data_IF_971484989843
#
_entry.id   IF_971484989843
#
_cell.length_a   1.000
_cell.length_b   1.000
_cell.length_c   1.000
_cell.angle_alpha   90.00
_cell.angle_beta   90.00
_cell.angle_gamma   90.00
#
_symmetry.space_group_name_H-M   'P 1'
#
loop_
_entity.id
_entity.type
_entity.pdbx_description
1 polymer ?
#
# COMPACT_ATOMS: atom_id res chain seq x y z
N UNK A 1 -23.40 26.94 -28.52
CA UNK A 1 -22.71 25.11 -28.53
C UNK A 1 -22.65 24.81 -27.74
N UNK A 2 -23.52 23.60 -27.06
CA UNK A 2 -23.75 23.35 -26.59
C UNK A 2 -22.45 22.09 -26.35
N UNK A 3 -22.29 22.45 -24.89
CA UNK A 3 -21.06 21.64 -24.67
C UNK A 3 -21.38 20.22 -24.23
N UNK A 4 -21.27 19.48 -25.35
CA UNK A 4 -21.39 18.27 -24.86
C UNK A 4 -20.10 17.32 -23.99
N UNK A 5 -21.34 17.52 -22.82
CA UNK A 5 -20.75 16.45 -21.38
C UNK A 5 -19.61 15.44 -21.60
N UNK A 6 -18.64 15.24 -21.83
CA UNK A 6 -17.61 13.99 -22.85
C UNK A 6 -18.46 12.87 -21.88
N UNK A 7 -18.98 11.80 -22.49
CA UNK A 7 -19.08 10.31 -21.94
C UNK A 7 -17.90 10.31 -20.76
N UNK A 8 -18.45 10.07 -19.31
CA UNK A 8 -17.64 9.34 -18.64
C UNK A 8 -16.68 8.31 -18.94
N UNK A 9 -15.39 8.55 -18.47
CA UNK A 9 -14.01 7.47 -19.36
C UNK A 9 -14.80 6.06 -19.00
N UNK A 10 -14.34 5.26 -19.95
CA UNK A 10 -14.06 3.83 -19.48
C UNK A 10 -13.95 3.34 -18.43
N UNK A 11 -14.03 2.84 -17.30
CA UNK A 11 -13.18 2.15 -15.62
C UNK A 11 -11.62 1.77 -15.95
N UNK A 12 -11.88 1.16 -17.21
CA UNK A 12 -10.15 0.38 -17.40
C UNK A 12 -9.57 1.05 -18.80
N UNK A 13 -9.75 2.71 -19.26
CA UNK A 13 -9.25 3.65 -19.92
C UNK A 13 -7.96 3.68 -20.01
N UNK A 14 -6.92 2.97 -21.14
CA UNK A 14 -5.53 3.57 -21.45
C UNK A 14 -5.22 4.81 -20.65
N UNK A 15 -4.19 4.83 -19.99
CA UNK A 15 -3.83 6.38 -19.75
C UNK A 15 -2.83 6.94 -20.32
N UNK A 16 -2.47 7.85 -20.70
CA UNK A 16 -1.49 8.24 -22.03
C UNK A 16 -0.31 8.84 -21.04
N UNK A 17 1.09 8.71 -21.54
CA UNK A 17 2.12 8.54 -21.17
C UNK A 17 2.55 10.70 -20.57
N UNK A 18 1.41 10.97 -21.43
CA UNK A 18 1.68 12.82 -21.28
C UNK A 18 0.71 12.91 -20.16
N UNK A 19 -0.44 12.31 -19.56
CA UNK A 19 -1.42 12.40 -18.75
C UNK A 19 -0.91 12.14 -17.53
N UNK A 20 -0.29 10.82 -17.34
CA UNK A 20 0.61 10.22 -16.50
C UNK A 20 2.11 11.06 -16.02
N UNK A 21 2.37 12.04 -16.72
CA UNK A 21 3.82 12.86 -16.43
C UNK A 21 3.16 13.99 -15.81
N UNK A 22 2.17 14.23 -16.28
CA UNK A 22 1.46 15.80 -16.25
C UNK A 22 0.56 15.19 -14.39
N UNK A 23 0.12 14.28 -14.33
CA UNK A 23 -0.37 13.70 -13.20
C UNK A 23 0.65 13.61 -12.10
N UNK A 24 2.03 13.46 -12.20
CA UNK A 24 3.66 12.93 -11.90
C UNK A 24 3.29 14.62 -11.50
N UNK A 25 3.79 15.84 -12.52
CA UNK A 25 4.40 17.20 -12.56
C UNK A 25 3.34 17.48 -11.54
N UNK A 26 1.54 17.61 -11.60
CA UNK A 26 1.16 18.96 -11.28
C UNK A 26 0.26 18.67 -9.97
N UNK A 27 -0.11 16.92 -10.32
CA UNK A 27 -1.41 16.42 -8.96
C UNK A 27 -0.69 15.55 -8.25
N UNK A 28 0.08 14.84 -8.07
CA UNK A 28 0.57 13.61 -7.28
C UNK A 28 1.25 14.98 -5.95
N UNK A 29 0.73 14.10 -4.97
CA UNK A 29 1.06 15.04 -3.88
C UNK A 29 2.50 14.47 -2.70
N UNK A 30 3.35 14.76 -3.71
CA UNK A 30 4.89 14.33 -3.25
C UNK A 30 5.53 15.31 -2.27
N UNK A 31 4.45 16.65 -1.56
CA UNK A 31 5.11 16.98 -0.05
C UNK A 31 4.36 16.47 0.90
N UNK A 32 2.97 16.14 0.63
CA UNK A 32 2.49 14.72 1.77
C UNK A 32 3.02 13.73 1.87
N UNK A 33 3.03 12.95 0.85
CA UNK A 33 4.22 11.62 0.59
C UNK A 33 5.32 11.68 1.07
N UNK A 34 6.13 12.87 1.01
CA UNK A 34 7.36 13.37 2.06
C UNK A 34 7.58 13.01 3.53
N UNK A 35 6.10 13.92 3.95
CA UNK A 35 5.69 13.98 5.41
C UNK A 35 5.95 12.72 6.08
N UNK A 36 4.67 11.78 5.33
CA UNK A 36 4.45 10.34 5.84
C UNK A 36 5.58 9.97 5.70
N UNK A 37 6.36 9.39 4.24
CA UNK A 37 7.28 8.37 4.16
C UNK A 37 9.35 8.70 5.15
N UNK A 38 9.12 9.97 5.46
CA UNK A 38 10.23 10.05 6.23
C UNK A 38 9.82 10.09 7.74
N UNK A 39 8.61 10.36 8.19
CA UNK A 39 8.79 9.94 9.74
C UNK A 39 9.24 11.46 10.31
N UNK A 40 9.30 12.36 9.96
CA UNK A 40 10.05 13.21 10.39
C UNK A 40 11.59 13.50 10.24
N UNK A 41 12.48 12.35 9.71
CA UNK A 41 13.96 12.18 9.35
C UNK A 41 13.94 13.27 8.21
N UNK A 42 15.00 14.12 8.60
CA UNK A 42 15.53 14.78 6.99
C UNK A 42 16.95 14.56 7.00
N UNK A 43 17.09 14.68 5.61
CA UNK A 43 18.88 14.30 5.06
C UNK A 43 19.60 16.18 5.30
N UNK A 44 18.59 16.91 5.44
CA UNK A 44 19.57 18.23 6.16
C UNK A 44 19.72 18.55 6.98
N UNK A 45 19.51 17.59 8.34
CA UNK A 45 19.73 17.86 9.68
C UNK A 45 21.09 16.49 9.98
N UNK A 46 21.71 16.72 10.96
CA UNK A 46 22.88 15.57 11.19
C UNK A 46 22.26 14.48 12.08
N UNK A 47 22.92 13.59 11.68
CA UNK A 47 22.21 12.10 12.31
C UNK A 47 22.41 12.72 13.71
N UNK A 48 21.34 11.89 14.72
CA UNK A 48 21.20 11.73 16.00
C UNK A 48 20.41 10.63 16.15
N UNK A 49 19.49 10.78 17.51
CA UNK A 49 18.64 9.58 18.04
C UNK A 49 17.63 9.67 17.67
N UNK A 50 16.99 11.36 17.08
CA UNK A 50 15.80 11.87 16.57
C UNK A 50 15.43 12.01 14.67
N UNK A 51 17.00 11.85 14.46
CA UNK A 51 17.19 11.97 13.19
C UNK A 51 18.11 11.03 12.63
N UNK A 52 17.59 10.56 11.09
CA UNK A 52 18.75 9.60 10.66
C UNK A 52 18.24 10.08 9.45
N UNK A 53 19.59 11.23 8.41
CA UNK A 53 19.92 11.75 7.47
C UNK A 53 19.43 10.75 5.95
N UNK A 54 19.76 9.12 6.00
CA UNK A 54 19.60 8.03 5.30
C UNK A 54 18.17 7.56 5.38
N UNK A 55 17.22 7.81 6.42
CA UNK A 55 15.81 7.40 6.15
C UNK A 55 15.26 7.01 4.95
N UNK A 56 15.08 8.08 4.09
CA UNK A 56 14.41 7.82 2.74
C UNK A 56 15.32 6.61 1.42
N UNK A 57 16.70 7.16 1.99
CA UNK A 57 17.84 6.17 1.06
C UNK A 57 17.79 4.50 1.52
N UNK A 58 17.33 4.17 3.11
CA UNK A 58 16.58 2.96 2.89
C UNK A 58 15.63 2.64 2.83
N UNK A 59 14.71 3.21 2.33
CA UNK A 59 13.34 2.77 2.24
C UNK A 59 13.41 1.88 0.65
N UNK A 60 12.96 0.36 0.49
CA UNK A 60 12.73 0.01 -1.04
C UNK A 60 11.31 0.83 -1.77
N UNK A 61 11.54 0.95 -2.86
CA UNK A 61 10.34 1.27 -3.89
C UNK A 61 10.52 0.66 -4.66
N UNK A 62 9.95 0.14 -5.15
CA UNK A 62 9.74 -1.48 -6.49
C UNK A 62 8.49 -0.45 -7.81
N UNK A 63 9.16 -0.25 -8.38
CA UNK A 63 8.70 0.43 -9.85
C UNK A 63 8.35 -0.51 -10.86
N UNK A 64 7.16 -0.38 -11.21
CA UNK A 64 6.29 -0.99 -12.04
C UNK A 64 6.25 -0.31 -13.42
N UNK A 65 7.16 -0.45 -14.45
CA UNK A 65 7.22 0.73 -15.84
C UNK A 65 7.03 -0.46 -17.00
N UNK A 66 6.83 0.47 -17.89
CA UNK A 66 6.78 -0.08 -19.06
C UNK A 66 7.91 1.08 -20.36
N UNK A 67 8.04 0.48 -21.51
CA UNK A 67 8.75 1.60 -22.80
C UNK A 67 7.54 2.57 -23.16
N UNK A 68 8.19 3.58 -23.36
CA UNK A 68 7.22 4.43 -23.82
C UNK A 68 6.56 4.65 -25.01
N UNK A 69 5.17 4.73 -24.70
CA UNK A 69 4.37 4.42 -26.00
C UNK A 69 3.53 2.85 -25.95
N UNK A 70 4.16 1.97 -24.94
CA UNK A 70 4.04 0.42 -24.45
C UNK A 70 2.51 0.47 -24.09
N UNK A 71 2.00 -0.74 -23.64
CA UNK A 71 0.53 -0.49 -23.13
C UNK A 71 1.06 -1.62 -21.74
N UNK A 72 -0.21 -0.77 -20.65
CA UNK A 72 0.03 -1.54 -19.29
C UNK A 72 -0.25 -2.71 -19.27
N UNK A 73 0.44 -3.83 -18.75
CA UNK A 73 -0.20 -4.89 -18.14
C UNK A 73 0.46 -5.87 -19.55
N UNK A 74 0.96 -5.31 -20.55
CA UNK A 74 1.63 -6.36 -21.43
C UNK A 74 2.89 -6.28 -22.11
N UNK A 75 3.57 -4.67 -21.68
CA UNK A 75 5.12 -5.06 -21.58
C UNK A 75 5.68 -4.22 -20.32
N UNK A 76 5.08 -4.74 -19.19
CA UNK A 76 5.14 -4.20 -17.78
C UNK A 76 6.73 -5.01 -17.78
N UNK A 77 7.44 -4.34 -16.73
CA UNK A 77 8.89 -5.11 -15.73
C UNK A 77 8.73 -4.60 -14.32
N UNK A 78 9.37 -5.35 -13.61
CA UNK A 78 9.27 -4.78 -12.13
C UNK A 78 10.94 -4.51 -12.08
N UNK A 79 11.16 -3.35 -11.78
CA UNK A 79 12.36 -2.65 -10.94
C UNK A 79 12.41 -2.71 -9.19
N UNK A 80 12.41 -3.56 -8.75
CA UNK A 80 12.73 -4.04 -7.34
C UNK A 80 13.84 -2.69 -6.83
N UNK A 81 14.14 -2.67 -5.53
CA UNK A 81 15.36 -2.23 -5.00
C UNK A 81 15.94 -0.86 -5.21
N UNK A 82 14.55 0.48 -5.80
CA UNK A 82 14.94 1.57 -6.17
C UNK A 82 14.98 2.18 -4.76
N UNK A 83 15.52 3.66 -4.51
CA UNK A 83 15.60 4.04 -3.41
C UNK A 83 16.29 5.58 -4.03
N UNK A 84 15.87 6.69 -2.79
CA UNK A 84 15.93 7.99 -3.15
C UNK A 84 16.29 8.52 -2.00
N UNK A 85 17.63 9.25 -1.65
CA UNK A 85 17.85 10.25 -1.00
C UNK A 85 16.75 11.29 -0.41
N UNK A 86 15.91 11.70 -1.23
CA UNK A 86 14.71 12.57 -0.71
C UNK A 86 13.20 11.75 -2.06
N UNK A 87 12.24 12.79 -1.30
CA UNK A 87 10.87 12.27 -2.22
C UNK A 87 10.95 13.23 -3.65
N UNK A 88 11.72 14.25 -3.30
CA UNK A 88 11.83 15.31 -4.77
C UNK A 88 12.92 14.46 -5.54
N UNK A 89 14.02 13.69 -5.41
CA UNK A 89 14.69 12.83 -6.27
C UNK A 89 13.95 11.90 -7.22
N UNK A 90 12.91 10.71 -5.80
CA UNK A 90 11.78 10.43 -6.58
C UNK A 90 11.15 11.26 -7.46
N UNK A 91 10.51 11.85 -7.44
CA UNK A 91 9.92 13.05 -8.39
C UNK A 91 10.11 13.38 -9.46
N UNK A 92 11.27 13.63 -9.50
CA UNK A 92 12.08 14.13 -10.91
C UNK A 92 12.58 12.32 -11.63
N UNK A 93 12.51 11.24 -11.37
CA UNK A 93 13.34 10.13 -11.43
C UNK A 93 11.66 9.52 -12.18
N UNK A 94 10.32 9.91 -11.54
CA UNK A 94 9.12 9.61 -12.20
C UNK A 94 8.87 10.52 -13.28
N UNK A 95 9.44 11.42 -13.32
CA UNK A 95 8.93 12.75 -14.66
C UNK A 95 10.21 12.39 -15.83
N UNK A 96 11.12 11.51 -16.07
CA UNK A 96 12.28 11.02 -16.23
C UNK A 96 11.46 9.69 -17.06
N UNK A 97 10.62 10.05 -17.99
CA UNK A 97 9.70 9.25 -19.35
C UNK A 97 10.34 9.09 -20.45
N UNK A 98 11.73 9.44 -20.43
CA UNK A 98 12.07 9.09 -21.94
C UNK A 98 12.94 7.78 -22.10
N UNK A 99 12.79 6.90 -21.03
CA UNK A 99 13.44 5.44 -21.54
C UNK A 99 12.99 5.10 -20.51
N UNK A 100 11.81 4.72 -19.74
CA UNK A 100 10.80 4.11 -19.17
C UNK A 100 9.87 4.65 -18.38
N UNK A 101 8.34 4.77 -18.83
CA UNK A 101 7.35 4.83 -18.03
C UNK A 101 6.64 3.97 -16.92
N UNK A 102 7.16 4.54 -15.45
CA UNK A 102 6.26 4.57 -14.10
C UNK A 102 5.09 4.68 -13.39
N UNK A 103 3.90 3.30 -13.76
CA UNK A 103 3.02 3.80 -14.12
C UNK A 103 2.30 3.36 -12.82
N UNK A 104 2.85 2.54 -11.84
CA UNK A 104 2.56 2.58 -10.69
C UNK A 104 4.11 1.64 -9.86
N UNK A 105 4.20 2.24 -8.77
CA UNK A 105 5.30 2.07 -7.77
C UNK A 105 4.57 1.35 -6.43
N UNK A 106 5.49 0.83 -5.74
CA UNK A 106 5.09 0.01 -4.41
C UNK A 106 6.48 0.65 -3.17
N UNK A 107 5.73 0.78 -2.13
CA UNK A 107 7.06 0.98 -1.46
C UNK A 107 6.86 -0.34 -0.03
N UNK A 108 7.93 -0.71 0.06
CA UNK A 108 8.77 -1.62 0.78
C UNK A 108 9.46 -1.69 2.15
N UNK A 109 10.07 -1.84 3.24
CA UNK A 109 10.42 -1.83 3.94
C UNK A 109 11.73 -0.99 4.16
N UNK A 110 11.65 0.00 5.36
CA UNK A 110 13.30 0.71 5.43
C UNK A 110 14.15 -0.25 6.09
N UNK A 111 15.32 -0.28 5.28
CA UNK A 111 16.32 -1.34 5.63
C UNK A 111 17.81 -0.69 6.59
N UNK A 112 18.46 -1.47 7.21
CA UNK A 112 19.20 -1.11 8.27
C UNK A 112 20.12 -0.16 7.43
N UNK A 113 20.74 -0.60 6.09
CA UNK A 113 20.87 0.68 5.23
C UNK A 113 20.50 0.81 3.64
N UNK A 114 21.30 2.04 3.28
CA UNK A 114 21.02 2.32 1.73
C UNK A 114 20.41 0.89 0.66
N UNK A 115 19.54 1.48 0.49
CA UNK A 115 19.51 0.17 -0.52
C UNK A 115 20.49 -0.60 -1.55
N UNK A 116 20.81 0.80 -1.85
CA UNK A 116 21.79 0.93 -2.88
C UNK A 116 22.98 0.23 -2.66
N UNK A 117 23.47 -0.16 -1.14
CA UNK A 117 24.27 -0.87 -0.78
C UNK A 117 24.02 -2.23 -0.02
N UNK A 118 23.19 -2.78 -0.75
CA UNK A 118 22.26 -3.89 -0.67
C UNK A 118 23.29 -5.36 -1.35
N UNK A 119 24.18 -4.76 -2.00
CA UNK A 119 25.25 -5.64 -2.34
C UNK A 119 26.41 -5.61 -1.94
N UNK A 120 26.99 -4.53 -1.57
CA UNK A 120 28.01 -4.39 -0.64
C UNK A 120 27.97 -5.23 0.42
N UNK A 121 26.77 -4.65 1.34
CA UNK A 121 26.89 -5.05 2.50
C UNK A 121 25.92 -6.37 3.39
N UNK A 122 25.92 -6.96 2.24
CA UNK A 122 25.47 -8.17 2.07
C UNK A 122 24.72 -8.73 3.40
N UNK A 123 25.32 -9.27 4.60
CA UNK A 123 24.52 -9.92 6.20
C UNK A 123 24.47 -8.65 6.82
N UNK A 124 24.66 -6.86 6.73
CA UNK A 124 24.62 -5.60 7.08
C UNK A 124 23.10 -5.58 6.78
N UNK A 125 22.94 -5.85 5.53
CA UNK A 125 21.29 -5.29 4.64
C UNK A 125 20.03 -6.12 4.82
N UNK A 126 19.40 -5.26 5.95
CA UNK A 126 18.05 -6.50 6.62
C UNK A 126 17.12 -5.51 6.84
N UNK A 127 15.37 -5.92 6.39
CA UNK A 127 14.40 -5.19 6.83
C UNK A 127 14.52 -4.58 8.41
N UNK A 128 14.02 -4.00 8.75
CA UNK A 128 14.40 -3.34 10.21
C UNK A 128 12.69 -2.36 10.44
N UNK A 129 12.47 -1.40 9.25
CA UNK A 129 10.75 -1.35 9.56
C UNK A 129 10.15 -1.19 8.72
N UNK A 130 8.92 -1.48 8.73
CA UNK A 130 7.90 -1.81 7.59
C UNK A 130 6.49 -1.36 8.06
N UNK A 131 5.57 -0.30 7.48
CA UNK A 131 4.01 0.31 7.84
C UNK A 131 2.78 -1.36 8.61
N UNK A 132 2.70 -1.85 9.26
CA UNK A 132 1.90 -2.82 9.29
C UNK A 132 0.59 -2.50 8.24
N UNK A 133 0.29 -3.57 7.40
CA UNK A 133 -0.46 -3.02 5.94
C UNK A 133 -1.63 -4.11 5.54
N UNK A 134 -3.04 -4.48 5.61
CA UNK A 134 -4.13 -4.84 5.15
C UNK A 134 -4.40 -4.32 4.29
N UNK A 135 -4.34 -5.79 3.25
CA UNK A 135 -5.26 -5.31 1.62
C UNK A 135 -6.62 -6.35 1.28
N UNK A 136 -7.40 -5.63 1.28
CA UNK A 136 -9.05 -6.18 1.09
C UNK A 136 -9.99 -6.24 -0.01
N UNK A 137 -9.71 -7.24 -0.57
CA UNK A 137 -10.12 -7.30 -1.92
C UNK A 137 -11.51 -7.46 -2.29
N UNK A 138 -12.34 -6.98 -3.31
CA UNK A 138 -13.93 -8.03 -3.53
C UNK A 138 -14.05 -9.02 -3.62
N UNK A 139 -13.15 -9.72 -4.24
CA UNK A 139 -12.83 -11.08 -5.06
C UNK A 139 -13.16 -12.60 -3.93
N UNK A 140 -12.56 -11.55 -2.51
CA UNK A 140 -12.66 -12.78 -1.46
C UNK A 140 -14.26 -13.05 -0.83
N UNK A 141 -15.16 -12.27 -1.40
CA UNK A 141 -16.69 -11.94 -1.30
C UNK A 141 -17.25 -13.03 -2.50
N UNK A 142 -16.71 -12.92 -3.47
CA UNK A 142 -17.25 -13.59 -4.84
C UNK A 142 -18.20 -14.54 -4.30
N UNK A 143 -18.19 -15.56 -3.66
CA UNK A 143 -19.04 -16.59 -2.87
C UNK A 143 -20.75 -16.30 -2.50
N UNK A 144 -20.38 -15.49 -1.55
CA UNK A 144 -21.46 -14.68 -1.03
C UNK A 144 -21.93 -13.29 -1.61
N UNK A 145 -21.71 -12.40 -2.75
CA UNK A 145 -22.11 -11.48 -3.27
C UNK A 145 -22.62 -11.66 -4.74
N UNK A 146 -23.91 -11.74 -4.66
CA UNK A 146 -24.97 -11.82 -5.73
C UNK A 146 -25.02 -10.82 -7.02
N UNK A 147 -25.36 -9.42 -6.57
CA UNK A 147 -25.19 -8.44 -7.12
C UNK A 147 -24.08 -7.94 -8.16
N UNK A 148 -23.41 -8.67 -8.36
CA UNK A 148 -21.68 -8.07 -9.41
C UNK A 148 -21.22 -9.43 -9.77
N UNK A 149 -20.36 -9.49 -10.53
CA UNK A 149 -19.17 -10.77 -11.24
C UNK A 149 -18.18 -10.04 -11.49
N UNK A 150 -17.26 -10.56 -11.55
CA UNK A 150 -15.80 -10.63 -11.89
C UNK A 150 -15.30 -9.65 -11.36
N UNK A 151 -14.90 -8.73 -12.00
CA UNK A 151 -13.89 -7.19 -11.84
C UNK A 151 -15.28 -6.43 -11.20
N UNK A 152 -16.49 -6.55 -11.52
CA UNK A 152 -17.39 -5.56 -11.47
C UNK A 152 -17.27 -4.97 -10.07
N UNK A 153 -17.81 -3.94 -9.43
CA UNK A 153 -18.07 -3.31 -7.93
C UNK A 153 -19.26 -2.65 -8.44
N UNK A 154 -20.14 -2.92 -7.20
CA UNK A 154 -21.54 -1.68 -7.20
C UNK A 154 -21.37 -0.95 -5.71
N UNK A 155 -22.51 -0.62 -5.30
CA UNK A 155 -22.96 -0.03 -3.90
C UNK A 155 -23.19 -0.97 -2.78
N UNK A 156 -24.09 -1.99 -3.38
CA UNK A 156 -24.31 -3.12 -2.94
C UNK A 156 -23.22 -3.92 -2.39
N UNK A 157 -22.48 -4.06 -3.07
CA UNK A 157 -21.02 -5.36 -2.64
C UNK A 157 -20.31 -4.54 -2.08
N UNK A 158 -20.26 -3.05 -2.15
CA UNK A 158 -19.12 -2.24 -1.51
C UNK A 158 -19.08 -2.13 0.06
N UNK A 159 -20.53 -2.40 0.57
CA UNK A 159 -20.54 -2.65 1.34
C UNK A 159 -19.90 -3.81 2.76
N UNK A 160 -19.53 -4.54 1.48
CA UNK A 160 -18.79 -5.62 2.69
C UNK A 160 -17.13 -5.22 2.69
N UNK A 161 -16.60 -3.72 2.26
CA UNK A 161 -16.04 -3.37 2.12
C UNK A 161 -16.12 -2.07 3.61
N UNK A 162 -17.00 -1.77 3.37
CA UNK A 162 -17.39 -0.67 4.68
C UNK A 162 -17.42 -1.56 5.91
N UNK A 163 -17.80 -2.81 5.97
CA UNK A 163 -18.18 -3.34 7.21
C UNK A 163 -16.82 -3.78 7.79
N UNK A 164 -15.73 -4.34 6.30
CA UNK A 164 -14.42 -5.05 6.81
C UNK A 164 -13.42 -3.79 7.28
N UNK A 165 -13.77 -2.41 6.86
CA UNK A 165 -12.89 -1.56 6.97
C UNK A 165 -13.30 -1.25 9.07
N UNK A 166 -14.57 -1.34 9.02
CA UNK A 166 -15.43 -0.51 10.51
C UNK A 166 -14.46 -1.39 11.57
N UNK A 167 -14.91 -3.17 11.71
CA UNK A 167 -14.04 -3.95 12.09
C UNK A 167 -13.09 -3.77 12.29
N UNK A 168 -11.94 -3.65 11.40
CA UNK A 168 -10.20 -3.55 11.34
C UNK A 168 -9.50 -2.64 12.06
N UNK A 169 -11.00 -1.27 11.83
CA UNK A 169 -10.51 -0.04 12.50
C UNK A 169 -10.54 0.15 13.70
N UNK A 170 -11.91 -0.36 14.19
CA UNK A 170 -12.29 -0.94 15.55
C UNK A 170 -11.26 -1.67 16.45
N UNK A 171 -10.50 -2.98 15.76
CA UNK A 171 -10.19 -3.56 16.77
C UNK A 171 -8.37 -3.17 16.40
N UNK A 172 -8.11 -2.59 15.62
CA UNK A 172 -6.43 -1.88 15.45
C UNK A 172 -6.36 -0.78 16.44
N UNK A 173 -7.96 -0.03 16.92
CA UNK A 173 -7.63 1.41 17.77
C UNK A 173 -7.83 0.54 19.10
N UNK A 174 -8.88 -0.55 19.51
CA UNK A 174 -9.67 -0.56 20.72
C UNK A 174 -8.78 -1.68 21.38
N UNK A 175 -8.12 -2.48 20.80
CA UNK A 175 -7.72 -3.62 21.08
C UNK A 175 -5.97 -3.48 21.13
N UNK A 176 -5.37 -3.47 19.99
CA UNK A 176 -3.90 -2.73 19.48
C UNK A 176 -3.48 -1.51 20.23
N UNK A 177 -4.18 -0.24 20.33
CA UNK A 177 -3.93 0.43 20.67
C UNK A 177 -3.18 1.89 19.46
N UNK A 178 -3.35 1.45 18.12
CA UNK A 178 -2.89 1.85 17.39
C UNK A 178 -3.42 3.33 16.40
N UNK A 179 -3.04 4.41 16.49
CA UNK A 179 -3.21 5.61 16.75
C UNK A 179 -3.51 5.97 14.96
N UNK A 180 -2.46 5.81 14.34
CA UNK A 180 -2.06 6.20 12.84
C UNK A 180 -2.34 5.29 11.93
N UNK A 181 -3.79 5.30 11.30
CA UNK A 181 -4.38 4.34 10.15
C UNK A 181 -4.64 5.55 9.41
N UNK A 182 -4.38 4.95 7.91
CA UNK A 182 -4.69 5.34 7.03
C UNK A 182 -5.32 4.45 5.94
N UNK A 183 -6.27 4.31 5.29
CA UNK A 183 -7.13 3.79 4.46
C UNK A 183 -7.22 4.23 3.11
N UNK A 184 -6.83 3.67 1.89
CA UNK A 184 -6.33 3.74 0.81
C UNK A 184 -7.28 2.91 -0.39
N UNK A 185 -7.86 3.30 -0.67
CA UNK A 185 -8.07 2.86 -1.89
C UNK A 185 -7.28 2.46 -3.08
N UNK A 186 -7.50 1.18 -3.53
CA UNK A 186 -7.00 0.43 -4.47
C UNK A 186 -6.99 1.01 -5.91
N UNK A 187 -7.58 1.51 -6.45
CA UNK A 187 -8.05 2.07 -7.28
C UNK A 187 -9.23 1.36 -8.42
N UNK A 188 -9.25 0.29 -7.58
CA UNK A 188 -10.61 -0.36 -8.42
C UNK A 188 -11.16 -1.03 -7.36
N UNK A 189 -11.15 -2.19 -6.62
CA UNK A 189 -11.93 -2.80 -6.29
C UNK A 189 -11.96 -3.73 -4.73
N UNK A 190 -10.91 -2.29 -4.06
CA UNK A 190 -9.95 -2.96 -2.54
C UNK A 190 -9.67 -1.56 -2.10
N UNK A 191 -9.44 -2.06 -0.58
CA UNK A 191 -8.71 -0.87 0.31
C UNK A 191 -7.48 -1.60 0.79
N UNK A 192 -6.50 -0.47 0.98
CA UNK A 192 -5.36 -0.96 1.53
C UNK A 192 -5.43 -0.19 2.94
N UNK A 193 -5.32 -0.85 4.02
CA UNK A 193 -4.92 -0.26 5.53
C UNK A 193 -3.62 0.02 5.51
N UNK A 194 -3.11 1.40 5.88
CA UNK A 194 -1.48 1.66 6.32
C UNK A 194 -1.72 1.93 7.91
N UNK A 195 -1.21 0.97 8.88
CA UNK A 195 -0.86 1.28 10.14
C UNK A 195 0.66 2.11 10.28
N UNK A 196 0.43 2.84 10.63
CA UNK A 196 1.94 4.06 10.53
C UNK A 196 2.51 4.18 11.79
N UNK A 197 1.95 3.65 12.80
CA UNK A 197 2.52 3.98 14.34
C UNK A 197 4.12 3.09 14.16
N UNK A 198 4.77 3.87 15.34
CA UNK A 198 6.16 3.56 15.43
C UNK A 198 5.86 1.75 15.86
N UNK A 199 5.54 1.57 16.98
CA UNK A 199 5.25 0.34 17.30
C UNK A 199 4.61 -1.10 16.16
N UNK A 200 3.71 -0.39 15.69
CA UNK A 200 3.05 -1.05 14.23
C UNK A 200 4.80 -1.20 12.94
N UNK A 201 4.90 -0.06 12.94
CA UNK A 201 6.32 -0.54 12.00
C UNK A 201 7.22 -1.46 12.21
N UNK A 202 7.89 -1.41 13.75
CA UNK A 202 8.78 -1.90 14.28
C UNK A 202 8.09 -3.31 14.71
N UNK A 203 7.02 -3.79 14.37
CA UNK A 203 6.47 -4.92 14.84
C UNK A 203 7.36 -6.33 13.77
N UNK A 204 7.91 -6.94 14.15
CA UNK A 204 8.35 -8.38 13.93
C UNK A 204 7.62 -9.31 13.24
N UNK A 205 8.40 -10.20 12.07
CA UNK A 205 7.69 -11.40 11.44
C UNK A 205 6.71 -11.41 12.00
N UNK A 206 7.09 -12.26 13.40
CA UNK A 206 6.08 -13.30 14.06
C UNK A 206 5.31 -12.41 14.82
N UNK A 207 5.26 -11.29 15.37
CA UNK A 207 4.08 -10.47 15.54
C UNK A 207 3.25 -10.07 14.46
N UNK A 208 3.46 -9.98 13.40
CA UNK A 208 2.44 -9.83 12.33
C UNK A 208 1.81 -11.07 12.34
N UNK A 209 2.51 -11.55 12.19
CA UNK A 209 1.39 -13.27 12.26
C UNK A 209 0.67 -13.75 13.02
N UNK A 210 1.07 -13.21 14.55
CA UNK A 210 -0.20 -13.87 15.36
C UNK A 210 -1.03 -12.59 15.35
N UNK A 211 -0.79 -10.85 15.09
CA UNK A 211 -1.64 -10.01 14.89
C UNK A 211 -2.68 -10.29 13.50
N UNK A 212 -2.42 -11.22 12.62
CA UNK A 212 -2.87 -11.47 11.58
C UNK A 212 -3.74 -12.20 12.25
N UNK A 213 -3.48 -13.21 12.57
CA UNK A 213 -4.31 -14.64 13.51
C UNK A 213 -5.51 -14.43 14.55
N UNK A 214 -5.29 -13.23 15.31
CA UNK A 214 -5.91 -12.38 16.07
C UNK A 214 -7.46 -12.12 15.44
N UNK A 215 -6.78 -11.27 14.19
CA UNK A 215 -8.19 -10.84 13.24
C UNK A 215 -9.12 -12.06 12.24
N UNK A 216 -8.00 -12.69 11.87
CA UNK A 216 -8.82 -13.99 11.23
C UNK A 216 -9.65 -14.52 12.21
N UNK A 217 -11.10 -14.58 11.94
CA UNK A 217 -12.17 -15.30 12.60
C UNK A 217 -12.19 -16.59 11.26
N UNK A 218 -11.77 -16.57 9.70
CA UNK A 218 -12.54 -17.71 8.65
C UNK A 218 -11.28 -18.61 9.44
N UNK A 219 -11.61 -19.65 9.79
CA UNK A 219 -11.05 -21.07 10.64
C UNK A 219 -10.81 -22.07 9.01
N UNK A 220 -11.96 -22.27 8.24
CA UNK A 220 -12.34 -23.01 7.24
C UNK A 220 -11.49 -22.70 5.69
N UNK A 221 -10.82 -23.89 5.19
CA UNK A 221 -10.07 -23.46 3.58
C UNK A 221 -11.15 -22.88 3.05
N UNK A 222 -10.32 -22.25 1.65
CA UNK A 222 -11.31 -21.81 0.62
C UNK A 222 -12.37 -23.00 -0.04
N UNK A 223 -12.04 -24.03 -0.03
CA UNK A 223 -12.87 -25.31 -0.60
C UNK A 223 -14.44 -25.59 0.07
N UNK A 224 -13.90 -25.17 1.68
CA UNK A 224 -15.29 -25.84 2.95
C UNK A 224 -16.27 -24.48 2.74
N UNK A 225 -17.66 -25.36 2.56
CA UNK A 225 -18.90 -24.30 2.36
C UNK A 225 -19.18 -23.45 3.89
N UNK A 226 -18.44 -24.02 4.90
CA UNK A 226 -18.57 -23.86 6.21
C UNK A 226 -17.03 -22.88 6.30
N UNK A 227 -16.95 -21.72 6.03
CA UNK A 227 -16.07 -21.03 6.56
C UNK A 227 -15.58 -20.31 7.71
N UNK A 228 -16.35 -20.28 8.86
CA UNK A 228 -16.52 -19.85 9.91
C UNK A 228 -17.00 -21.00 11.59
N UNK A 229 -16.25 -21.57 12.12
CA UNK A 229 -16.64 -22.42 13.29
C UNK A 229 -16.42 -21.29 14.85
N UNK A 230 -16.84 -20.41 15.09
CA UNK A 230 -17.03 -19.81 16.48
C UNK A 230 -17.62 -21.06 17.77
N UNK A 231 -16.03 -21.64 18.52
CA UNK A 231 -16.50 -22.61 19.73
C UNK A 231 -17.30 -21.80 20.67
N UNK A 232 -18.33 -22.34 20.81
CA UNK A 232 -19.39 -21.08 21.56
C UNK A 232 -18.74 -20.91 23.24
N UNK A 233 -18.64 -20.15 24.02
CA UNK A 233 -18.96 -20.29 25.26
C UNK A 233 -18.00 -18.87 25.75
N UNK A 234 -17.53 -18.01 25.53
CA UNK A 234 -17.27 -16.96 25.83
C UNK A 234 -16.90 -15.55 24.77
N UNK A 235 -17.86 -15.01 24.29
CA UNK A 235 -17.20 -13.80 23.69
C UNK A 235 -15.92 -13.09 24.10
N UNK A 236 -14.86 -13.38 22.90
CA UNK A 236 -13.56 -12.76 23.22
C UNK A 236 -13.93 -11.75 23.45
N UNK A 237 -13.38 -10.64 24.87
CA UNK A 237 -13.55 -9.50 24.88
C UNK A 237 -12.38 -9.05 23.93
N UNK A 238 -11.97 -7.42 24.13
CA UNK A 238 -10.62 -6.94 23.64
C UNK A 238 -9.62 -7.09 24.33
N UNK A 239 -8.42 -7.51 23.97
CA UNK A 239 -7.10 -7.86 24.56
C UNK A 239 -6.77 -6.38 25.13
N UNK A 240 -7.01 -6.63 26.48
CA UNK A 240 -6.70 -5.56 27.61
C UNK A 240 -5.00 -5.43 27.77
#
# INVERSE_FOLDING_TARGET
MVQQADAPLPHDASVADKDLLFYYDKLFPFGELSKWLTYKNSPHLPESEANDPLFFAKREVCFTCRKPGGLDNADEFFLRWQSFRTVEEMKEKLKDMSSLVCFKFDFGAVYSVPVSEKDSSHSAFRPEQKELVFDIDMNDYDDIRTCCTDKRVCQKCWTFLEVAMSLLDAALREDFGFENILWVFSGRRGVHCWVCDSSARLLPSDGRAQLCEYLNICTGTDQQVKKVTLRGGRVQPPSV
#
